data_IF_259542925638
#
_entry.id   IF_259542925638
#
_cell.length_a   1.000
_cell.length_b   1.000
_cell.length_c   1.000
_cell.angle_alpha   90.00
_cell.angle_beta   90.00
_cell.angle_gamma   90.00
#
_symmetry.space_group_name_H-M   'P 1'
#
loop_
_entity.id
_entity.type
_entity.pdbx_description
1 polymer ?
#
# COMPACT_ATOMS: atom_id res chain seq x y z
N UNK A 1 -29.16 -54.07 35.32
CA UNK A 1 -28.60 -52.88 36.03
C UNK A 1 -28.76 -51.81 34.84
N UNK A 2 -29.32 -50.45 34.52
CA UNK A 2 -29.70 -49.56 33.51
C UNK A 2 -28.61 -48.51 33.76
N UNK A 3 -27.72 -48.09 33.06
CA UNK A 3 -27.18 -46.85 33.15
C UNK A 3 -27.40 -46.56 31.47
N UNK A 4 -28.16 -45.50 31.49
CA UNK A 4 -27.39 -45.17 30.17
C UNK A 4 -26.94 -43.76 30.42
N UNK A 5 -25.89 -43.46 29.54
CA UNK A 5 -25.36 -41.85 29.27
C UNK A 5 -25.53 -41.18 28.12
N UNK A 6 -25.91 -39.97 28.22
CA UNK A 6 -26.33 -39.22 27.74
C UNK A 6 -24.89 -38.24 27.46
N UNK A 7 -24.25 -37.79 26.54
CA UNK A 7 -23.59 -36.65 26.37
C UNK A 7 -23.95 -36.18 25.13
N UNK A 8 -24.14 -34.88 25.76
CA UNK A 8 -24.90 -33.72 25.15
C UNK A 8 -23.48 -33.10 24.66
N UNK A 9 -23.17 -33.54 22.88
CA UNK A 9 -22.29 -32.34 22.51
C UNK A 9 -22.37 -30.90 21.79
N UNK A 10 -21.70 -30.34 22.83
CA UNK A 10 -21.80 -28.61 23.09
C UNK A 10 -21.55 -28.07 21.44
N UNK A 11 -22.35 -27.75 20.50
CA UNK A 11 -21.70 -27.03 19.32
C UNK A 11 -21.20 -25.64 19.65
N UNK A 12 -20.30 -25.35 19.44
CA UNK A 12 -19.78 -24.04 19.43
C UNK A 12 -19.61 -23.34 17.81
N UNK A 13 -20.86 -22.55 17.89
CA UNK A 13 -21.11 -21.58 16.98
C UNK A 13 -20.04 -20.29 17.15
N UNK A 14 -19.25 -20.60 16.40
CA UNK A 14 -17.95 -18.93 16.86
C UNK A 14 -19.10 -18.24 15.17
N UNK A 15 -19.50 -17.09 15.95
CA UNK A 15 -19.84 -15.95 15.08
C UNK A 15 -18.82 -15.25 14.10
N UNK A 16 -18.38 -15.32 13.10
CA UNK A 16 -17.63 -14.34 12.17
C UNK A 16 -18.33 -13.22 12.20
N UNK A 17 -17.81 -12.00 12.77
CA UNK A 17 -18.38 -10.59 12.87
C UNK A 17 -17.42 -10.36 11.78
N UNK A 18 -18.37 -9.66 10.37
CA UNK A 18 -17.83 -9.41 9.50
C UNK A 18 -18.09 -7.79 10.19
N UNK A 19 -16.71 -7.16 10.12
CA UNK A 19 -16.27 -5.72 10.06
C UNK A 19 -16.28 -5.33 8.87
N UNK A 20 -17.72 -3.88 9.23
CA UNK A 20 -17.52 -3.14 8.03
C UNK A 20 -16.73 -1.96 8.08
N UNK A 21 -15.77 -2.15 7.49
CA UNK A 21 -15.26 -0.77 7.50
C UNK A 21 -16.06 0.12 6.86
N UNK A 22 -16.21 1.46 7.56
CA UNK A 22 -16.80 2.83 7.13
C UNK A 22 -15.67 3.21 5.57
N UNK A 23 -16.15 3.43 4.86
CA UNK A 23 -15.35 4.42 4.22
C UNK A 23 -14.69 5.75 4.64
N UNK A 24 -13.80 6.04 5.08
CA UNK A 24 -13.03 7.42 5.93
C UNK A 24 -14.38 8.72 5.00
N UNK A 25 -13.84 9.38 6.02
CA UNK A 25 -14.77 10.56 6.27
C UNK A 25 -14.39 11.60 4.59
N UNK A 26 -15.06 12.47 4.11
CA UNK A 26 -15.37 13.46 2.81
C UNK A 26 -13.92 14.49 3.06
N UNK A 27 -14.16 14.58 1.70
CA UNK A 27 -12.84 15.79 1.41
C UNK A 27 -12.16 16.57 -0.01
N UNK A 28 -11.64 17.14 -0.62
CA UNK A 28 -11.12 17.34 -1.89
C UNK A 28 -11.55 16.44 -2.63
N UNK A 29 -12.17 15.91 -3.76
CA UNK A 29 -11.67 15.20 -4.99
C UNK A 29 -11.53 16.49 -6.27
N UNK A 30 -10.39 16.59 -6.67
CA UNK A 30 -9.94 17.51 -7.85
C UNK A 30 -8.90 17.44 -7.61
N UNK A 31 -8.09 18.37 -8.61
CA UNK A 31 -6.19 17.83 -9.03
C UNK A 31 -5.87 18.14 -7.85
N UNK A 32 -4.71 17.09 -7.90
CA UNK A 32 -3.60 17.47 -6.84
C UNK A 32 -2.31 18.57 -6.99
N UNK A 33 -1.63 18.82 -6.35
CA UNK A 33 -0.60 19.57 -6.34
C UNK A 33 0.93 18.78 -7.07
N UNK A 34 1.06 17.84 -7.05
CA UNK A 34 1.44 16.91 -7.85
C UNK A 34 1.29 16.34 -9.20
N UNK A 35 1.63 17.00 -10.57
CA UNK A 35 1.77 16.41 -11.44
C UNK A 35 2.47 14.51 -11.04
N UNK A 36 1.82 13.74 -12.76
CA UNK A 36 1.95 12.23 -12.66
C UNK A 36 3.55 12.21 -13.74
N UNK A 37 4.35 12.07 -13.06
CA UNK A 37 5.89 11.99 -13.37
C UNK A 37 6.30 10.47 -13.60
N UNK A 38 7.41 10.12 -14.34
CA UNK A 38 7.96 9.03 -14.32
C UNK A 38 9.24 8.48 -13.14
N UNK A 39 9.54 7.30 -13.21
CA UNK A 39 10.54 7.16 -12.04
C UNK A 39 11.87 7.53 -12.78
N UNK A 40 12.07 7.74 -14.02
CA UNK A 40 13.48 8.20 -14.36
C UNK A 40 13.27 10.08 -13.79
N UNK A 41 12.25 10.59 -13.75
CA UNK A 41 12.46 11.75 -13.34
C UNK A 41 12.64 11.70 -11.80
N UNK A 42 11.82 11.08 -11.17
CA UNK A 42 11.82 10.94 -9.73
C UNK A 42 13.58 11.02 -9.21
N UNK A 43 14.12 9.94 -10.10
CA UNK A 43 15.62 9.87 -9.67
C UNK A 43 16.80 10.96 -9.62
N UNK A 44 16.50 11.94 -10.42
CA UNK A 44 16.74 13.20 -11.01
C UNK A 44 15.87 14.18 -10.63
N UNK A 45 14.82 14.17 -9.47
CA UNK A 45 14.77 15.00 -8.55
C UNK A 45 15.08 15.51 -7.59
N UNK A 46 14.92 16.13 -7.33
CA UNK A 46 15.58 17.11 -5.38
C UNK A 46 15.00 16.41 -4.61
N UNK A 47 15.58 16.30 -3.46
CA UNK A 47 15.25 15.95 -2.17
C UNK A 47 14.36 16.65 -2.02
N UNK A 48 13.46 15.90 -1.35
CA UNK A 48 11.99 16.77 -0.66
C UNK A 48 11.02 16.73 -1.64
N UNK A 49 10.72 16.32 -2.78
CA UNK A 49 9.97 16.57 -3.64
C UNK A 49 9.01 15.76 -3.68
N UNK A 50 7.84 15.95 -3.70
CA UNK A 50 6.49 15.68 -3.96
C UNK A 50 6.64 15.16 -5.21
N UNK A 51 5.85 13.87 -5.58
CA UNK A 51 6.05 13.19 -6.62
C UNK A 51 4.36 12.11 -6.97
N UNK A 52 3.75 12.00 -7.98
CA UNK A 52 2.94 11.39 -7.83
C UNK A 52 2.98 10.29 -9.25
N UNK A 53 3.09 9.15 -9.10
CA UNK A 53 3.31 7.98 -9.85
C UNK A 53 2.87 7.00 -10.23
N UNK A 54 2.40 6.42 -11.32
CA UNK A 54 1.84 5.03 -11.73
C UNK A 54 2.42 3.99 -12.36
N UNK A 55 2.70 2.69 -11.43
CA UNK A 55 3.24 1.34 -11.69
C UNK A 55 2.69 0.56 -10.85
N UNK A 56 3.36 -0.29 -10.59
CA UNK A 56 3.42 -1.78 -9.63
C UNK A 56 4.69 -1.86 -8.53
N UNK A 57 4.34 -2.54 -7.69
CA UNK A 57 4.59 -3.24 -6.44
C UNK A 57 5.86 -4.78 -6.82
N UNK A 58 6.43 -4.92 -7.41
CA UNK A 58 6.65 -6.16 -7.85
C UNK A 58 8.06 -6.91 -6.84
N UNK A 59 8.10 -6.71 -5.82
CA UNK A 59 8.91 -7.28 -5.30
C UNK A 59 9.13 -6.44 -3.86
N UNK A 60 9.18 -7.47 -2.56
CA UNK A 60 9.39 -6.75 -1.20
C UNK A 60 10.63 -6.85 -0.50
N UNK A 61 11.07 -5.69 -0.20
CA UNK A 61 12.72 -5.73 0.34
C UNK A 61 12.90 -6.33 1.80
N UNK A 62 11.90 -6.22 2.76
CA UNK A 62 11.65 -6.19 4.19
C UNK A 62 11.67 -5.01 4.73
N UNK A 63 11.33 -4.83 5.90
CA UNK A 63 11.07 -3.37 6.76
C UNK A 63 10.78 -2.05 6.05
N UNK A 64 9.44 -2.35 5.26
CA UNK A 64 8.88 -1.38 5.34
C UNK A 64 9.21 -0.74 2.97
N UNK A 65 10.26 -1.32 3.29
CA UNK A 65 11.13 -1.40 1.82
C UNK A 65 9.92 -2.22 0.58
N UNK A 66 10.10 -1.82 -0.98
CA UNK A 66 9.50 -2.19 -2.11
C UNK A 66 10.06 -1.86 -3.02
N UNK A 67 10.21 -2.81 -4.09
CA UNK A 67 10.72 -2.78 -5.30
C UNK A 67 9.46 -2.10 -6.31
N UNK A 68 9.12 -0.90 -6.42
CA UNK A 68 8.70 -0.21 -7.36
C UNK A 68 8.71 0.12 -8.73
N UNK A 69 8.09 -0.50 -9.80
CA UNK A 69 8.28 -0.07 -11.29
C UNK A 69 7.11 0.96 -12.36
N UNK A 70 7.50 1.67 -12.95
CA UNK A 70 6.91 2.17 -14.16
C UNK A 70 6.50 1.60 -14.80
N UNK A 71 7.10 0.51 -15.31
CA UNK A 71 7.21 -0.74 -16.51
C UNK A 71 8.15 -0.24 -17.09
N UNK A 72 8.99 0.57 -17.13
CA UNK A 72 10.59 0.95 -17.85
C UNK A 72 11.69 0.93 -16.50
N UNK A 73 11.34 1.96 -15.58
CA UNK A 73 12.57 2.00 -14.36
C UNK A 73 12.00 1.05 -13.38
N UNK A 74 12.67 1.32 -12.37
CA UNK A 74 12.69 0.84 -10.92
C UNK A 74 13.16 1.95 -10.14
N UNK A 75 12.99 1.77 -9.22
CA UNK A 75 12.90 2.50 -7.71
C UNK A 75 11.98 1.56 -6.34
N UNK A 76 13.17 2.11 -5.04
CA UNK A 76 12.64 1.41 -4.05
C UNK A 76 11.75 2.73 -3.27
N UNK A 77 10.56 2.01 -2.68
CA UNK A 77 9.40 2.50 -2.18
C UNK A 77 9.15 2.22 -0.92
N UNK A 78 9.12 3.62 0.29
CA UNK A 78 9.27 3.01 1.73
C UNK A 78 7.63 2.98 1.82
N UNK A 79 6.88 2.25 2.41
CA UNK A 79 5.48 2.32 2.55
C UNK A 79 5.06 1.66 3.94
N UNK A 80 5.00 2.78 4.81
CA UNK A 80 4.18 2.25 5.86
C UNK A 80 3.15 2.08 6.14
N UNK A 81 2.54 1.11 7.54
CA UNK A 81 1.38 0.90 7.16
C UNK A 81 0.36 1.79 7.18
N UNK A 82 0.05 3.38 7.92
CA UNK A 82 -1.03 4.45 7.71
C UNK A 82 -1.05 4.41 5.66
N UNK A 83 -0.03 4.21 4.77
CA UNK A 83 -0.06 4.38 3.49
C UNK A 83 -1.32 3.45 3.01
N UNK A 84 -0.82 2.29 3.11
CA UNK A 84 -2.06 0.88 2.81
C UNK A 84 -3.48 1.49 2.95
N UNK A 85 -3.35 1.93 4.27
CA UNK A 85 -5.15 2.22 4.13
C UNK A 85 -5.87 1.23 3.95
N UNK A 86 -5.92 -0.42 4.16
CA UNK A 86 -6.36 -1.37 4.39
C UNK A 86 -6.67 -1.85 2.95
N UNK A 87 -5.26 -1.38 2.53
CA UNK A 87 -5.15 -1.81 0.96
C UNK A 87 -4.94 -3.53 0.48
N UNK A 88 -4.57 -4.24 -0.07
CA UNK A 88 -4.34 -5.46 -0.21
C UNK A 88 -3.53 -5.22 -1.60
N UNK A 89 -2.47 -5.18 -2.01
CA UNK A 89 -1.56 -5.00 -3.40
C UNK A 89 -0.79 -5.87 -3.62
N UNK A 90 -1.08 -6.71 -4.99
CA UNK A 90 -0.49 -7.87 -5.85
C UNK A 90 0.48 -7.49 -6.46
N UNK A 91 1.55 -8.05 -7.03
CA UNK A 91 2.34 -7.73 -8.44
C UNK A 91 1.48 -7.12 -9.89
N UNK A 92 0.28 -7.51 -9.65
CA UNK A 92 -0.03 -7.17 -11.01
C UNK A 92 -0.88 -5.95 -10.81
N UNK A 93 -1.09 -5.30 -9.87
CA UNK A 93 -2.81 -4.58 -9.55
C UNK A 93 -1.31 -3.27 -9.83
N UNK A 94 -2.26 -2.22 -10.70
CA UNK A 94 -1.34 -1.43 -10.80
C UNK A 94 -2.22 -0.32 -9.99
N UNK A 95 -0.85 0.45 -9.71
CA UNK A 95 -1.07 1.41 -8.53
C UNK A 95 -0.90 3.10 -8.47
N UNK A 96 -1.31 4.44 -8.62
CA UNK A 96 -0.57 5.26 -8.31
C UNK A 96 -0.26 5.26 -6.93
N UNK A 97 1.08 6.10 -6.88
CA UNK A 97 1.81 6.49 -5.49
C UNK A 97 1.62 8.30 -5.68
N UNK A 98 1.47 8.71 -3.93
CA UNK A 98 1.95 9.90 -3.81
C UNK A 98 2.90 9.75 -2.33
N UNK A 99 3.88 10.64 -2.86
CA UNK A 99 4.73 10.46 -1.81
C UNK A 99 6.20 11.86 -1.83
N UNK A 100 7.01 11.74 -1.15
CA UNK A 100 7.99 12.36 -1.51
C UNK A 100 9.82 12.06 -1.43
N UNK A 101 10.18 12.58 -2.79
CA UNK A 101 11.67 11.88 -2.75
C UNK A 101 12.39 11.81 -1.64
N UNK A 102 12.99 11.20 -1.08
CA UNK A 102 14.36 11.03 -0.16
C UNK A 102 15.37 10.59 -0.91
N UNK A 103 16.11 11.73 -0.77
CA UNK A 103 17.80 11.71 -1.83
C UNK A 103 18.85 12.28 -0.61
N UNK A 104 19.59 11.23 0.19
CA UNK A 104 21.01 11.27 0.54
C UNK A 104 21.86 11.52 -0.45
N UNK A 105 23.15 12.71 -0.17
CA UNK A 105 24.01 12.52 -1.14
C UNK A 105 25.23 11.48 -1.36
N UNK A 106 24.56 10.41 -1.01
CA UNK A 106 25.78 9.27 -1.07
C UNK A 106 24.88 7.46 -1.42
N UNK A 107 23.14 7.79 -1.79
CA UNK A 107 22.11 6.90 -1.28
C UNK A 107 21.68 6.85 -2.86
N UNK A 108 20.48 5.71 -3.37
CA UNK A 108 19.52 5.96 -4.68
C UNK A 108 18.71 6.51 -4.08
N UNK A 109 17.88 7.53 -4.80
CA UNK A 109 16.29 8.30 -4.38
C UNK A 109 15.94 6.72 -4.01
N UNK A 110 14.67 7.11 -2.76
CA UNK A 110 13.49 6.29 -2.89
C UNK A 110 12.38 7.21 -2.77
N UNK A 111 11.04 6.76 -2.60
CA UNK A 111 10.12 7.86 -2.30
C UNK A 111 9.26 6.85 -1.13
N UNK A 112 9.10 8.11 0.33
CA UNK A 112 8.62 7.58 0.83
C UNK A 112 6.88 8.00 0.43
N UNK A 113 5.90 7.15 0.76
CA UNK A 113 4.82 7.02 0.21
C UNK A 113 3.62 7.50 1.20
N UNK A 114 3.08 8.58 1.00
CA UNK A 114 1.59 9.33 1.44
C UNK A 114 0.75 8.42 1.50
N UNK A 115 0.85 7.99 0.53
CA UNK A 115 -1.03 7.58 -0.64
C UNK A 115 -0.76 6.44 -1.54
N UNK A 116 -1.37 5.22 -1.17
CA UNK A 116 -1.29 4.21 -2.39
C UNK A 116 -3.12 4.65 -2.93
N UNK A 117 -3.42 4.26 -4.18
CA UNK A 117 -4.40 4.30 -4.65
C UNK A 117 -4.40 3.41 -5.73
N UNK A 118 -5.51 2.22 -5.59
CA UNK A 118 -5.78 1.34 -7.05
C UNK A 118 -5.77 1.87 -8.46
N UNK A 119 -5.52 1.56 -9.42
CA UNK A 119 -5.83 1.99 -10.11
C UNK A 119 -6.90 0.65 -11.20
N UNK A 120 -8.31 1.62 -11.25
CA UNK A 120 -9.14 0.76 -11.87
C UNK A 120 -9.48 0.74 -13.39
#
# INVERSE_FOLDING_TARGET
MKNVLIATALVLTSGFATANTLPATGGFNGPTASAPVTVAQVLEARDDTQVQVTGNIVHSLGDDEYKFTDGKNTIVIEVDDEAWAGLTIAPNDQITIIGNVEKDNWEEATIEVDRITIVS
#
